data_IF_534572731899
#
_entry.id   IF_534572731899
#
_cell.length_a   1.000
_cell.length_b   1.000
_cell.length_c   1.000
_cell.angle_alpha   90.00
_cell.angle_beta   90.00
_cell.angle_gamma   90.00
#
_symmetry.space_group_name_H-M   'P 1'
#
loop_
_entity.id
_entity.type
_entity.pdbx_description
1 polymer ?
#
# COMPACT_ATOMS: atom_id res chain seq x y z
N UNK A 1 -3.54 -1.19 13.36
CA UNK A 1 -2.28 -1.99 12.57
C UNK A 1 -1.05 -0.46 12.43
N UNK A 2 -1.48 0.47 11.27
CA UNK A 2 -0.12 1.74 11.10
C UNK A 2 0.71 1.94 11.97
N UNK A 3 0.10 2.01 13.30
CA UNK A 3 1.27 2.50 14.64
C UNK A 3 1.61 1.22 14.68
N UNK A 4 1.56 -0.10 14.49
CA UNK A 4 2.41 -1.11 14.74
C UNK A 4 3.46 -1.08 13.65
N UNK A 5 3.22 -0.94 12.61
CA UNK A 5 4.11 -1.02 11.53
C UNK A 5 5.11 0.07 11.10
N UNK A 6 4.43 1.11 11.93
CA UNK A 6 5.38 2.28 12.33
C UNK A 6 6.76 2.10 13.75
N UNK A 7 6.03 1.54 14.15
CA UNK A 7 6.84 1.45 15.79
C UNK A 7 7.69 0.12 15.64
N UNK A 8 7.38 -1.06 14.69
CA UNK A 8 8.23 -1.75 14.53
C UNK A 8 8.82 -1.64 13.55
N UNK A 9 9.38 -0.08 12.88
CA UNK A 9 9.96 0.55 11.66
C UNK A 9 9.74 -0.77 10.39
N UNK A 10 8.83 -1.15 10.56
CA UNK A 10 8.54 -1.64 8.64
C UNK A 10 8.55 -0.61 8.06
N UNK A 11 9.31 -1.22 6.28
CA UNK A 11 9.45 -0.39 5.40
C UNK A 11 8.00 -0.58 4.87
N UNK A 12 7.32 0.60 4.63
CA UNK A 12 5.70 0.02 3.33
C UNK A 12 5.52 1.24 3.28
N UNK A 13 4.76 1.43 2.25
CA UNK A 13 4.09 2.37 1.27
C UNK A 13 2.26 2.12 1.57
N UNK A 14 1.79 3.07 1.59
CA UNK A 14 0.19 3.41 1.33
C UNK A 14 0.14 3.40 -0.22
N UNK A 15 -0.35 2.17 -0.95
CA UNK A 15 -1.08 2.53 -2.00
C UNK A 15 -2.43 2.01 -2.26
N UNK A 16 -3.23 2.24 -3.93
CA UNK A 16 -4.21 1.75 -3.69
C UNK A 16 -5.26 2.64 -3.93
N UNK A 17 -6.58 3.14 -3.58
CA UNK A 17 -7.69 3.62 -3.85
C UNK A 17 -7.29 5.36 -2.70
N UNK A 18 -6.73 4.99 -1.63
CA UNK A 18 -6.50 6.44 -0.52
C UNK A 18 -5.31 7.13 -1.13
N UNK A 19 -4.38 6.09 -1.99
CA UNK A 19 -3.25 7.56 -2.53
C UNK A 19 -4.15 8.73 -3.19
N UNK A 20 -5.26 8.24 -3.95
CA UNK A 20 -5.91 9.19 -4.48
C UNK A 20 -6.43 10.33 -3.47
N UNK A 21 -7.00 10.18 -2.86
CA UNK A 21 -7.39 11.02 -1.31
C UNK A 21 -6.24 11.90 -1.27
N UNK A 22 -4.99 11.17 -1.10
CA UNK A 22 -3.46 11.69 -0.19
C UNK A 22 -3.24 12.48 -1.15
N UNK A 23 -3.32 12.33 -2.32
CA UNK A 23 -3.03 13.62 -3.69
C UNK A 23 -4.34 14.35 -3.79
N UNK A 24 -4.51 14.83 -3.07
CA UNK A 24 -6.14 15.70 -3.25
C UNK A 24 -7.14 15.18 -4.21
N UNK A 25 -7.32 13.87 -4.31
CA UNK A 25 -8.34 13.59 -5.16
C UNK A 25 -9.43 12.60 -3.89
N UNK A 26 -10.39 13.16 -3.23
CA UNK A 26 -11.21 12.44 -2.78
C UNK A 26 -12.07 11.21 -3.16
N UNK A 27 -12.48 10.37 -2.16
CA UNK A 27 -12.53 8.78 -2.79
C UNK A 27 -13.25 7.93 -1.37
N UNK A 28 -14.31 7.44 -1.96
CA UNK A 28 -15.09 6.88 -0.80
C UNK A 28 -14.22 5.14 -1.23
N UNK A 29 -13.80 4.88 0.09
CA UNK A 29 -12.81 3.72 -0.21
C UNK A 29 -12.79 3.03 1.30
N UNK A 30 -13.39 1.62 1.41
CA UNK A 30 -13.07 0.95 2.98
C UNK A 30 -11.63 0.20 3.24
N UNK A 31 -11.21 0.04 2.01
CA UNK A 31 -10.34 -0.58 1.46
C UNK A 31 -8.61 -0.25 2.04
N UNK A 32 -7.84 -0.54 3.01
CA UNK A 32 -6.62 0.28 2.94
C UNK A 32 -5.55 -0.85 2.44
N UNK A 33 -4.78 -0.46 1.59
CA UNK A 33 -3.43 -1.24 0.78
C UNK A 33 -1.98 -0.45 1.40
N UNK A 34 -1.27 -1.79 1.75
CA UNK A 34 -0.16 -1.33 2.33
C UNK A 34 0.73 -2.31 1.84
N UNK A 35 1.65 -1.60 1.47
CA UNK A 35 2.69 -2.21 0.31
C UNK A 35 4.03 -2.78 0.83
N UNK A 36 4.86 -3.55 1.50
CA UNK A 36 5.75 -4.01 1.80
C UNK A 36 6.92 -4.64 0.97
N UNK A 37 7.98 -4.09 1.59
CA UNK A 37 9.07 -4.89 1.09
C UNK A 37 9.19 -6.25 1.10
N UNK A 38 9.64 -6.78 0.22
CA UNK A 38 9.28 -8.64 -0.03
C UNK A 38 11.27 -9.20 0.64
N UNK A 39 10.93 -9.18 1.61
CA UNK A 39 12.76 -9.15 1.87
C UNK A 39 12.06 -10.00 3.57
N UNK A 40 13.17 -11.62 4.34
CA UNK A 40 12.70 -11.51 5.33
C UNK A 40 12.83 -11.06 6.30
N UNK A 41 13.73 -10.14 6.95
CA UNK A 41 13.75 -8.74 7.77
C UNK A 41 12.06 -8.38 8.01
N UNK A 42 11.75 -7.88 6.58
CA UNK A 42 10.06 -6.96 7.00
C UNK A 42 9.29 -8.38 6.73
N UNK A 43 9.41 -9.17 6.79
CA UNK A 43 8.24 -10.58 6.71
C UNK A 43 8.17 -10.87 7.94
N UNK A 44 9.00 -11.05 8.84
CA UNK A 44 8.95 -11.29 10.13
C UNK A 44 8.67 -10.15 11.17
N UNK A 45 9.27 -8.51 10.77
CA UNK A 45 8.37 -7.79 10.80
C UNK A 45 6.95 -7.76 10.98
N UNK A 46 6.41 -8.06 9.81
CA UNK A 46 4.94 -7.76 9.08
C UNK A 46 4.27 -8.91 9.97
N UNK A 47 4.59 -10.16 10.20
CA UNK A 47 4.19 -11.28 11.17
C UNK A 47 3.81 -10.56 12.44
N UNK A 48 4.70 -10.38 12.44
CA UNK A 48 4.71 -9.71 14.37
C UNK A 48 3.78 -8.50 14.64
N UNK A 49 3.33 -7.61 13.55
CA UNK A 49 2.30 -6.55 13.45
C UNK A 49 1.40 -7.15 13.10
N UNK A 50 1.12 -7.84 12.70
CA UNK A 50 -0.45 -8.89 12.60
C UNK A 50 -0.88 -9.20 13.64
N UNK A 51 0.37 -9.91 14.48
CA UNK A 51 -0.05 -10.81 15.15
C UNK A 51 -0.58 -9.99 16.67
N UNK A 52 0.36 -8.61 17.12
CA UNK A 52 -0.06 -7.87 18.11
C UNK A 52 -1.09 -7.17 17.74
N UNK A 53 -1.53 -6.42 16.11
CA UNK A 53 -2.92 -6.50 15.74
C UNK A 53 -4.55 -7.71 16.46
N UNK A 54 -4.21 -8.64 17.04
CA UNK A 54 -5.02 -9.16 16.96
C UNK A 54 -5.80 -10.18 15.43
N UNK A 55 -5.04 -9.79 14.79
CA UNK A 55 -5.38 -10.62 13.53
C UNK A 55 -4.93 -11.96 13.37
N UNK A 56 -6.08 -12.97 12.86
CA UNK A 56 -5.74 -14.18 12.97
C UNK A 56 -4.67 -14.60 12.13
N UNK A 57 -3.35 -15.21 12.54
CA UNK A 57 -2.13 -15.48 11.81
C UNK A 57 -2.12 -17.18 11.48
N UNK A 58 -3.13 -17.73 11.70
CA UNK A 58 -3.34 -19.16 10.95
C UNK A 58 -3.00 -19.50 9.80
N UNK A 59 -2.52 -19.97 9.10
CA UNK A 59 -2.06 -20.22 7.75
C UNK A 59 -1.59 -18.83 6.98
N UNK A 60 -0.72 -17.91 7.60
CA UNK A 60 0.05 -17.10 7.16
C UNK A 60 1.44 -17.93 7.68
N UNK A 61 2.63 -17.83 6.83
CA UNK A 61 3.66 -18.13 6.52
C UNK A 61 4.90 -17.10 6.39
N UNK A 62 5.30 -16.76 7.18
CA UNK A 62 6.73 -15.87 6.65
C UNK A 62 7.42 -16.20 5.73
N UNK A 63 7.57 -16.78 5.30
CA UNK A 63 8.13 -17.19 3.84
C UNK A 63 7.44 -16.73 3.19
N UNK A 64 6.31 -17.06 2.76
CA UNK A 64 5.19 -16.41 2.03
C UNK A 64 5.34 -14.80 1.41
N UNK A 65 5.69 -14.32 3.09
CA UNK A 65 5.60 -12.80 3.08
C UNK A 65 6.96 -12.12 2.36
N UNK A 66 8.10 -13.37 2.50
CA UNK A 66 9.28 -12.52 1.79
C UNK A 66 9.03 -12.68 0.49
N UNK A 67 8.27 -13.37 -0.35
CA UNK A 67 8.06 -13.47 -1.77
C UNK A 67 7.49 -12.56 -2.55
N UNK A 68 7.56 -12.33 -3.44
CA UNK A 68 6.46 -11.44 -4.48
C UNK A 68 5.42 -11.76 -4.87
N UNK A 69 4.29 -11.14 -5.03
CA UNK A 69 2.97 -11.59 -5.52
C UNK A 69 2.31 -12.19 -4.19
N UNK A 70 2.32 -12.01 -3.19
CA UNK A 70 1.39 -12.50 -1.82
C UNK A 70 0.67 -11.15 -1.92
N UNK A 71 -0.70 -10.96 -1.45
CA UNK A 71 -1.44 -10.43 -0.53
C UNK A 71 -2.09 -11.25 0.37
N UNK A 72 -2.26 -10.54 1.78
CA UNK A 72 -2.57 -10.76 2.74
C UNK A 72 -3.86 -10.30 3.40
N UNK A 73 -5.13 -10.96 3.20
CA UNK A 73 -6.53 -9.94 3.58
C UNK A 73 -6.27 -9.93 4.97
N UNK A 74 -7.04 -8.57 5.62
CA UNK A 74 -7.22 -8.93 7.02
C UNK A 74 -8.76 -7.90 7.30
N UNK A 75 -9.32 -8.55 7.84
CA UNK A 75 -10.93 -8.05 7.29
C UNK A 75 -11.68 -7.93 6.95
N UNK A 76 -13.17 -7.78 6.82
CA UNK A 76 -14.35 -7.69 5.58
C UNK A 76 -14.60 -6.70 5.54
N UNK A 77 -15.36 -6.19 4.82
CA UNK A 77 -15.66 -4.90 3.88
C UNK A 77 -16.74 -4.74 5.37
N UNK A 78 -16.70 -3.30 5.81
CA UNK A 78 -16.79 -2.49 5.27
C UNK A 78 -14.99 -1.49 5.09
N UNK A 79 -14.50 -2.25 6.23
CA UNK A 79 -12.73 -1.89 6.52
C UNK A 79 -12.36 -3.52 6.29
N UNK A 80 -11.38 -3.22 5.29
CA UNK A 80 -10.17 -4.11 4.71
C UNK A 80 -8.85 -3.75 4.86
N UNK A 81 -7.94 -4.34 5.13
CA UNK A 81 -6.22 -4.23 5.13
C UNK A 81 -5.74 -5.17 4.68
N UNK A 82 -5.15 -5.00 3.20
CA UNK A 82 -4.76 -5.63 2.20
C UNK A 82 -3.15 -5.10 2.51
N UNK A 83 -2.18 -6.36 2.55
CA UNK A 83 -0.74 -6.24 2.93
C UNK A 83 -0.50 -7.25 1.37
N UNK A 84 0.76 -6.38 0.61
CA UNK A 84 1.02 -6.35 -0.64
C UNK A 84 2.20 -6.73 -0.53
N UNK A 85 3.07 -7.83 -1.06
CA UNK A 85 4.09 -8.15 -1.13
C UNK A 85 4.81 -7.76 -2.27
N UNK A 86 4.17 -7.54 -2.98
CA UNK A 86 4.65 -6.91 -5.01
C UNK A 86 3.72 -6.01 -5.15
N UNK A 87 3.61 -4.83 -6.11
CA UNK A 87 2.75 -4.11 -7.22
C UNK A 87 3.35 -3.95 -8.27
N UNK A 88 2.04 -4.34 -9.51
CA UNK A 88 2.53 -4.39 -10.79
C UNK A 88 3.36 -2.68 -11.02
N UNK A 89 4.30 -2.98 -11.95
CA UNK A 89 4.95 -1.92 -12.59
C UNK A 89 5.96 -0.95 -11.65
N UNK A 90 6.38 -1.37 -10.64
CA UNK A 90 7.20 -0.52 -9.61
C UNK A 90 7.92 -1.51 -8.76
N UNK A 91 9.10 -1.23 -7.92
CA UNK A 91 9.82 -1.94 -7.44
C UNK A 91 9.82 -1.22 -6.34
N UNK A 92 10.08 -1.97 -5.01
CA UNK A 92 10.48 -1.22 -3.76
C UNK A 92 11.20 -0.53 -3.38
N UNK A 93 12.78 -0.98 -3.93
CA UNK A 93 13.86 -0.56 -4.36
C UNK A 93 14.06 0.99 -4.65
N UNK A 94 13.01 0.97 -6.00
CA UNK A 94 13.26 1.82 -6.55
C UNK A 94 11.99 3.42 -6.34
N UNK A 95 11.29 2.76 -5.69
CA UNK A 95 9.95 3.82 -5.13
C UNK A 95 10.81 4.88 -3.95
N UNK A 96 10.65 5.90 -5.32
CA UNK A 96 11.85 7.15 -4.55
C UNK A 96 10.63 8.27 -4.48
N UNK A 97 10.00 8.55 -5.18
CA UNK A 97 9.04 9.52 -5.01
C UNK A 97 7.97 9.95 -3.77
N UNK A 98 7.74 9.41 -2.55
CA UNK A 98 7.40 8.52 -1.69
C UNK A 98 7.11 10.33 -1.25
N UNK A 99 5.69 10.39 -0.31
CA UNK A 99 5.18 11.49 0.77
C UNK A 99 5.07 10.91 1.99
N UNK A 100 4.76 12.66 2.98
CA UNK A 100 4.46 11.81 4.14
C UNK A 100 2.97 12.73 4.32
N UNK A 101 2.28 11.43 4.92
CA UNK A 101 0.54 12.20 5.26
C UNK A 101 0.94 11.82 6.75
N UNK A 102 0.14 13.03 7.26
CA UNK A 102 -0.01 13.12 8.54
C UNK A 102 -2.17 12.08 9.10
N UNK A 103 -1.90 11.14 9.71
CA UNK A 103 -3.15 10.55 10.26
C UNK A 103 -3.71 9.75 11.36
N UNK A 104 -4.44 10.72 11.59
CA UNK A 104 -4.53 10.50 13.43
C UNK A 104 -3.26 10.23 13.93
N UNK A 105 -2.99 11.76 14.05
CA UNK A 105 -1.19 11.84 15.05
C UNK A 105 0.25 11.32 14.23
N UNK A 106 -0.35 10.22 13.13
CA UNK A 106 0.73 8.98 12.35
C UNK A 106 1.22 9.82 11.55
N UNK A 107 2.56 9.56 11.01
CA UNK A 107 3.24 9.71 9.48
C UNK A 107 3.30 8.75 8.45
N UNK A 108 2.49 8.93 8.05
CA UNK A 108 1.81 7.52 6.54
C UNK A 108 2.89 8.02 5.35
N UNK A 109 3.63 6.86 5.29
CA UNK A 109 4.37 7.03 4.15
C UNK A 109 3.71 6.35 3.12
N UNK A 110 3.32 7.44 1.63
CA UNK A 110 2.43 6.91 0.58
C UNK A 110 3.36 7.13 -0.77
N UNK A 111 2.93 6.37 -1.58
CA UNK A 111 3.38 5.93 -2.75
C UNK A 111 3.83 7.35 -3.29
N UNK A 112 4.75 7.75 -4.07
CA UNK A 112 4.40 8.91 -5.30
C UNK A 112 3.54 8.97 -6.31
N UNK A 113 3.26 10.24 -6.72
CA UNK A 113 2.53 10.33 -7.82
C UNK A 113 2.53 9.57 -8.88
N UNK A 114 3.62 9.93 -9.57
CA UNK A 114 4.57 9.15 -10.45
C UNK A 114 4.69 7.55 -10.71
N UNK A 115 5.03 6.99 -9.24
CA UNK A 115 5.01 5.36 -8.99
C UNK A 115 3.43 5.11 -9.04
N UNK A 116 2.82 5.80 -8.50
CA UNK A 116 1.09 5.34 -8.62
C UNK A 116 0.72 5.49 -9.58
N UNK A 117 0.80 6.28 -10.57
CA UNK A 117 0.78 6.40 -12.15
C UNK A 117 0.97 4.95 -13.18
N UNK A 118 2.29 5.01 -12.80
CA UNK A 118 2.95 3.74 -13.45
C UNK A 118 2.68 2.31 -12.95
N UNK A 119 2.30 2.08 -11.68
CA UNK A 119 1.54 1.27 -10.74
C UNK A 119 0.11 0.95 -11.68
N UNK A 120 -0.32 2.24 -12.09
CA UNK A 120 -1.70 1.93 -12.21
C UNK A 120 -2.38 1.44 -14.20
N UNK A 121 -0.96 2.29 -14.67
CA UNK A 121 -1.06 1.78 -15.92
C UNK A 121 -0.48 0.30 -15.97
N UNK A 122 0.22 -0.78 -15.46
CA UNK A 122 0.89 -1.57 -15.60
C UNK A 122 -0.26 -2.71 -15.29
N UNK A 123 -1.34 -2.38 -14.35
CA UNK A 123 -2.59 -3.31 -14.08
C UNK A 123 -3.58 -3.17 -15.46
N UNK A 124 -3.27 -2.34 -16.54
CA UNK A 124 -3.97 -2.46 -17.46
C UNK A 124 -5.43 -2.79 -17.13
N UNK A 125 -6.33 -2.43 -15.88
CA UNK A 125 -7.69 -2.43 -15.76
C UNK A 125 -8.29 -0.97 -16.09
N UNK A 126 -9.40 -1.18 -16.62
CA UNK A 126 -10.28 0.29 -17.67
C UNK A 126 -10.67 1.21 -16.33
N UNK A 127 -10.88 0.57 -15.05
CA UNK A 127 -10.87 1.78 -13.84
C UNK A 127 -9.81 2.02 -13.97
N UNK A 128 -8.64 1.68 -14.21
CA UNK A 128 -7.07 2.30 -13.76
C UNK A 128 -6.28 3.11 -14.44
N UNK A 129 -6.82 2.81 -15.43
CA UNK A 129 -6.83 3.28 -16.73
C UNK A 129 -7.17 5.18 -16.88
N UNK A 130 -9.04 4.83 -16.36
CA UNK A 130 -9.55 5.78 -16.20
C UNK A 130 -8.72 7.08 -15.34
N UNK A 131 -8.60 6.79 -13.94
CA UNK A 131 -7.97 6.96 -12.65
C UNK A 131 -6.70 7.80 -13.31
N UNK A 132 -6.22 6.96 -14.35
CA UNK A 132 -4.59 7.89 -14.87
C UNK A 132 -4.69 9.16 -15.96
N UNK A 133 -5.50 8.82 -16.62
CA UNK A 133 -6.51 9.74 -17.59
C UNK A 133 -7.06 10.87 -16.85
N UNK A 134 -7.62 10.95 -15.89
CA UNK A 134 -7.80 12.33 -15.17
C UNK A 134 -6.79 12.63 -14.61
N UNK A 135 -5.67 12.05 -13.54
CA UNK A 135 -5.03 12.48 -13.18
C UNK A 135 -3.97 13.39 -14.04
N UNK A 136 -3.31 12.55 -15.37
CA UNK A 136 -2.61 13.10 -16.02
C UNK A 136 -3.34 14.72 -16.40
N UNK A 137 -4.32 14.81 -16.55
CA UNK A 137 -5.48 15.72 -17.00
C UNK A 137 -4.91 16.89 -16.34
N UNK A 138 -5.34 16.41 -14.88
CA UNK A 138 -5.00 17.91 -13.58
C UNK A 138 -3.54 17.99 -13.45
N UNK A 139 -2.87 17.19 -14.10
CA UNK A 139 -1.45 17.77 -13.64
C UNK A 139 -1.38 18.49 -14.92
N UNK A 140 -1.54 18.17 -16.16
CA UNK A 140 -1.28 19.18 -17.32
C UNK A 140 -2.10 20.73 -17.17
N UNK A 141 -3.01 20.68 -16.51
CA UNK A 141 -3.56 21.95 -15.91
C UNK A 141 -3.20 22.53 -14.74
N UNK A 142 -1.87 22.57 -14.61
CA UNK A 142 -1.07 23.03 -13.28
C UNK A 142 0.04 23.32 -13.80
#
# INVERSE_FOLDING_TARGET
MLSAFIDLEIDFLLVGAYVMAAHGYPRATGDIDLWVRSDDATAHKVYRAIAEFGAPVDGLNVSELSQPGIVFQIGVAPVRIDILTSINGVSFEVASNRIAVSWDGLTIPVIGLRDFLCNKRSTGRTKDLADVEQLEQDIGER
#
